data_IF_110265190314
#
_entry.id   IF_110265190314
#
_cell.length_a   1.000
_cell.length_b   1.000
_cell.length_c   1.000
_cell.angle_alpha   90.00
_cell.angle_beta   90.00
_cell.angle_gamma   90.00
#
_symmetry.space_group_name_H-M   'P 1'
#
loop_
_entity.id
_entity.type
_entity.pdbx_description
1 polymer ?
#
# COMPACT_ATOMS: atom_id res chain seq x y z
N UNK A 1 11.17 -12.28 2.83
CA UNK A 1 10.65 -12.88 4.68
C UNK A 1 8.97 -11.89 4.97
N UNK A 2 8.64 -13.28 4.86
CA UNK A 2 7.08 -12.43 5.85
C UNK A 2 7.47 -11.69 6.94
N UNK A 3 6.69 -10.78 7.34
CA UNK A 3 6.42 -9.88 8.43
C UNK A 3 5.14 -9.44 8.45
N UNK A 4 3.89 -9.31 7.69
CA UNK A 4 3.12 -9.28 7.69
C UNK A 4 2.64 -8.16 9.24
N UNK A 5 2.42 -9.43 10.16
CA UNK A 5 1.95 -9.36 11.65
C UNK A 5 3.20 -8.36 12.41
N UNK A 6 4.63 -8.28 11.62
CA UNK A 6 5.32 -7.50 12.56
C UNK A 6 5.00 -5.81 12.46
N UNK A 7 4.80 -6.04 11.12
CA UNK A 7 4.42 -4.63 10.58
C UNK A 7 2.97 -3.64 11.01
N UNK A 8 1.82 -4.83 10.95
CA UNK A 8 0.68 -4.62 11.80
C UNK A 8 0.61 -4.07 13.40
N UNK A 9 1.32 -4.85 14.03
CA UNK A 9 1.80 -4.75 15.36
C UNK A 9 2.50 -3.28 15.45
N UNK A 10 3.53 -3.06 15.03
CA UNK A 10 4.53 -2.31 14.87
C UNK A 10 3.70 -0.64 14.64
N UNK A 11 2.45 -0.91 13.79
CA UNK A 11 1.62 0.15 13.15
C UNK A 11 0.57 0.65 14.56
N UNK A 12 0.03 -0.56 14.99
CA UNK A 12 -0.87 -0.05 15.96
C UNK A 12 -0.21 0.42 17.47
N UNK A 13 1.42 -0.20 17.64
CA UNK A 13 2.54 0.36 18.85
C UNK A 13 2.63 1.77 18.83
N UNK A 14 3.02 2.17 17.00
CA UNK A 14 3.58 3.97 17.04
C UNK A 14 2.17 4.43 17.34
N UNK A 15 0.83 4.21 17.00
CA UNK A 15 -0.42 4.59 17.36
C UNK A 15 -0.41 4.81 18.71
N UNK A 16 -0.70 3.93 19.43
CA UNK A 16 -0.45 4.02 21.11
C UNK A 16 0.57 4.37 21.69
N UNK A 17 1.58 4.54 21.15
CA UNK A 17 2.89 5.66 21.70
C UNK A 17 2.86 6.96 21.55
N UNK A 18 1.72 7.45 20.59
CA UNK A 18 1.43 8.99 20.14
C UNK A 18 2.11 9.53 19.48
N UNK A 19 2.75 8.27 18.22
CA UNK A 19 3.51 9.06 17.40
C UNK A 19 2.26 9.26 15.84
N UNK A 20 2.20 10.06 15.37
CA UNK A 20 1.02 10.72 14.61
C UNK A 20 1.36 11.53 13.86
N UNK A 21 0.96 11.62 12.55
CA UNK A 21 0.51 10.61 11.93
C UNK A 21 1.29 8.97 11.94
N UNK A 22 0.70 8.28 11.69
CA UNK A 22 1.48 6.49 11.25
C UNK A 22 0.97 6.92 10.00
N UNK A 23 2.03 6.48 9.30
CA UNK A 23 2.08 6.64 7.58
C UNK A 23 1.99 5.49 6.51
N UNK A 24 0.80 4.59 5.99
CA UNK A 24 1.12 3.43 5.53
C UNK A 24 1.40 3.31 4.25
N UNK A 25 2.26 2.91 3.53
CA UNK A 25 2.79 3.18 2.47
C UNK A 25 2.50 1.62 1.91
N UNK A 26 1.65 1.29 0.84
CA UNK A 26 1.80 -0.03 0.43
C UNK A 26 1.80 -0.05 -1.20
N UNK A 27 2.47 -0.72 -2.29
CA UNK A 27 2.77 -1.05 -3.22
C UNK A 27 1.37 -2.22 -3.74
N UNK A 28 1.04 -1.45 -4.58
CA UNK A 28 0.15 -2.12 -5.66
C UNK A 28 0.55 -2.93 -7.13
N UNK A 29 0.26 -4.05 -6.84
CA UNK A 29 0.76 -4.89 -8.06
C UNK A 29 -0.49 -5.57 -8.44
N UNK A 30 -0.58 -5.79 -10.23
CA UNK A 30 -1.29 -6.74 -10.70
C UNK A 30 -1.60 -7.97 -10.50
N UNK A 31 -2.49 -8.85 -10.40
CA UNK A 31 -2.64 -10.31 -9.86
C UNK A 31 -2.08 -10.14 -8.61
N UNK A 32 -1.75 -9.51 -8.17
CA UNK A 32 -1.45 -9.91 -6.46
C UNK A 32 -1.98 -9.29 -5.48
N UNK A 33 -2.44 -8.10 -5.46
CA UNK A 33 -2.77 -7.57 -3.99
C UNK A 33 -3.88 -6.30 -4.25
N UNK A 34 -4.17 -5.76 -5.60
CA UNK A 34 -4.99 -4.57 -6.28
C UNK A 34 -6.23 -4.68 -5.44
N UNK A 35 -6.58 -6.47 -5.21
CA UNK A 35 -8.11 -6.06 -4.93
C UNK A 35 -8.16 -6.11 -3.59
N UNK A 36 -6.95 -6.19 -2.69
CA UNK A 36 -7.24 -6.11 -1.30
C UNK A 36 -7.59 -4.49 -0.72
N UNK A 37 -6.94 -3.32 -1.79
CA UNK A 37 -6.84 -2.09 -1.93
C UNK A 37 -7.87 -1.41 -0.61
N UNK A 38 -9.35 -2.15 -1.32
CA UNK A 38 -10.78 -1.27 -0.61
C UNK A 38 -10.62 -1.74 0.34
N UNK A 39 -10.32 -2.84 0.90
CA UNK A 39 -10.40 -3.64 2.62
C UNK A 39 -8.77 -2.62 3.36
N UNK A 40 -7.65 -2.80 2.64
CA UNK A 40 -7.18 -2.19 3.58
C UNK A 40 -7.45 -0.27 3.67
N UNK A 41 -7.67 0.15 2.54
CA UNK A 41 -8.53 1.75 3.16
C UNK A 41 -9.44 1.65 3.80
N UNK A 42 -10.30 0.79 4.19
CA UNK A 42 -11.05 0.85 5.80
C UNK A 42 -10.27 0.04 6.78
N UNK A 43 -9.04 -0.47 7.21
CA UNK A 43 -7.99 -0.89 7.88
C UNK A 43 -7.61 0.97 8.39
N UNK A 44 -7.06 1.46 7.10
CA UNK A 44 -6.19 2.78 7.33
C UNK A 44 -7.26 3.66 7.97
N UNK A 45 -8.46 3.96 7.69
CA UNK A 45 -9.44 4.39 8.42
C UNK A 45 -9.84 4.31 9.78
N UNK A 46 -10.25 3.22 10.29
CA UNK A 46 -10.29 2.46 11.42
C UNK A 46 -9.20 3.10 12.42
N UNK A 47 -8.33 2.55 12.17
CA UNK A 47 -6.86 3.11 12.65
C UNK A 47 -6.69 4.61 12.93
N UNK A 48 -6.72 5.44 12.21
CA UNK A 48 -6.51 6.63 12.14
C UNK A 48 -5.15 6.93 11.07
N UNK A 49 -4.72 5.52 10.46
CA UNK A 49 -3.24 5.95 9.47
C UNK A 49 -3.83 6.57 8.40
N UNK A 50 -2.55 7.19 7.85
CA UNK A 50 -2.05 7.74 6.30
C UNK A 50 -1.94 6.76 5.89
N UNK A 51 -2.83 6.40 5.01
CA UNK A 51 -2.43 5.39 3.65
C UNK A 51 -1.96 5.88 2.00
N UNK A 52 -0.63 5.61 1.37
CA UNK A 52 -0.63 5.90 0.17
C UNK A 52 -0.30 5.02 -0.46
N UNK A 53 -0.80 4.67 -1.24
CA UNK A 53 -0.61 4.06 -2.72
C UNK A 53 0.72 4.46 -3.22
N UNK A 54 1.23 3.34 -3.65
CA UNK A 54 2.81 3.52 -4.37
C UNK A 54 2.26 2.39 -5.84
N UNK A 55 2.48 2.99 -7.15
CA UNK A 55 2.87 2.35 -8.02
C UNK A 55 3.67 1.46 -8.38
N UNK A 56 3.73 0.63 -9.05
CA UNK A 56 4.75 -0.46 -9.09
C UNK A 56 5.46 0.18 -10.24
N UNK A 57 6.71 0.36 -10.08
CA UNK A 57 7.64 0.54 -10.98
C UNK A 57 9.14 -0.39 -10.80
N UNK A 58 8.87 -1.71 -12.00
CA UNK A 58 9.86 -2.47 -12.38
C UNK A 58 11.23 -1.89 -12.63
N UNK A 59 12.80 -2.12 -11.56
CA UNK A 59 13.68 -1.81 -12.20
C UNK A 59 14.12 -2.61 -13.46
N UNK A 60 14.33 -2.07 -14.46
CA UNK A 60 15.13 -2.82 -15.64
C UNK A 60 15.39 -2.06 -16.87
N UNK A 61 16.12 -2.35 -17.61
CA UNK A 61 16.82 -1.51 -19.12
C UNK A 61 16.06 -0.07 -19.18
N UNK A 62 16.70 0.66 -19.71
CA UNK A 62 15.87 1.75 -20.28
C UNK A 62 14.51 1.44 -21.62
N UNK A 63 13.23 1.88 -21.18
CA UNK A 63 12.24 1.01 -21.86
C UNK A 63 11.43 -0.63 -21.98
N UNK A 64 11.93 -0.99 -20.34
CA UNK A 64 11.57 -2.26 -20.25
C UNK A 64 9.98 -1.74 -19.75
N UNK A 65 9.87 -0.67 -19.24
CA UNK A 65 8.65 -0.43 -18.24
C UNK A 65 7.53 -0.46 -19.26
N UNK A 66 6.22 -1.24 -18.69
CA UNK A 66 5.11 -1.23 -19.16
C UNK A 66 3.74 -0.58 -18.53
N UNK A 67 2.88 0.54 -18.87
CA UNK A 67 1.83 0.83 -18.16
C UNK A 67 0.97 -0.19 -17.53
N UNK A 68 0.66 -1.14 -18.75
CA UNK A 68 0.19 -2.42 -18.62
C UNK A 68 0.04 -3.13 -17.11
N UNK A 69 1.53 -3.09 -17.14
CA UNK A 69 1.70 -4.10 -16.07
C UNK A 69 1.67 -3.48 -14.42
N UNK A 70 1.51 -2.24 -14.07
CA UNK A 70 0.89 -1.26 -13.23
C UNK A 70 -0.62 -1.30 -13.05
N UNK A 71 -0.60 -0.93 -11.42
CA UNK A 71 -1.88 -0.62 -10.90
C UNK A 71 -2.00 1.00 -10.86
N UNK A 72 -2.55 1.29 -11.87
CA UNK A 72 -2.03 3.10 -11.72
C UNK A 72 -3.04 4.07 -10.58
N UNK A 73 -3.54 5.31 -10.53
CA UNK A 73 -4.39 5.69 -9.60
C UNK A 73 -5.34 5.42 -10.53
N UNK A 74 -5.82 6.26 -11.63
CA UNK A 74 -7.25 5.96 -12.12
C UNK A 74 -7.56 4.88 -11.65
N UNK A 75 -6.81 3.01 -12.09
CA UNK A 75 -7.46 1.92 -11.60
C UNK A 75 -7.24 1.76 -10.09
N UNK A 76 -6.58 2.67 -9.23
CA UNK A 76 -7.46 2.73 -7.92
C UNK A 76 -8.02 3.15 -7.84
N UNK A 77 -8.44 4.31 -8.55
CA UNK A 77 -9.57 5.05 -8.19
C UNK A 77 -11.61 4.80 -8.75
N UNK A 78 -11.25 3.71 -9.78
CA UNK A 78 -12.33 2.95 -9.81
C UNK A 78 -12.46 1.61 -9.17
N UNK A 79 -12.02 1.08 -8.65
CA UNK A 79 -12.10 0.05 -7.36
C UNK A 79 -13.33 0.53 -6.43
#
# INVERSE_FOLDING_TARGET
RDRFKDAAEGAVAAVRAGLRPVKLNALLMPGVNESEAPELVRYALRGGYELRFIEFMPLGPRGSWKREQMVTRDDILDL
#
